data_IF_136754586331
#
_entry.id   IF_136754586331
#
_cell.length_a   1.000
_cell.length_b   1.000
_cell.length_c   1.000
_cell.angle_alpha   90.00
_cell.angle_beta   90.00
_cell.angle_gamma   90.00
#
_symmetry.space_group_name_H-M   'P 1'
#
loop_
_entity.id
_entity.type
_entity.pdbx_description
1 polymer ?
#
# COMPACT_ATOMS: atom_id res chain seq x y z
N UNK A 1 -14.41 10.52 -8.40
CA UNK A 1 -13.94 10.63 -7.13
C UNK A 1 -12.35 9.97 -7.31
N UNK A 2 -12.09 8.56 -7.72
CA UNK A 2 -11.04 7.89 -8.40
C UNK A 2 -10.26 8.92 -9.58
N UNK A 3 -10.74 9.02 -10.33
CA UNK A 3 -9.94 9.66 -11.37
C UNK A 3 -9.47 10.95 -10.90
N UNK A 4 -10.38 11.88 -10.42
CA UNK A 4 -9.52 12.82 -9.61
C UNK A 4 -8.38 13.02 -8.70
N UNK A 5 -8.55 11.71 -8.14
CA UNK A 5 -7.69 11.50 -7.04
C UNK A 5 -5.91 11.44 -7.81
N UNK A 6 -6.44 10.40 -8.76
CA UNK A 6 -5.44 9.90 -10.15
C UNK A 6 -4.88 11.12 -10.88
N UNK A 7 -5.39 12.16 -11.12
CA UNK A 7 -5.14 13.00 -11.92
C UNK A 7 -4.10 13.95 -11.03
N UNK A 8 -4.66 13.97 -9.90
CA UNK A 8 -4.13 14.67 -8.85
C UNK A 8 -2.49 14.36 -8.38
N UNK A 9 -2.54 13.03 -8.47
CA UNK A 9 -1.30 12.18 -8.20
C UNK A 9 -0.27 12.38 -9.99
N UNK A 10 -1.07 11.85 -10.81
CA UNK A 10 -0.39 12.27 -12.07
C UNK A 10 0.21 13.45 -11.83
N UNK A 11 -0.42 15.15 -11.65
CA UNK A 11 -0.03 16.63 -11.82
C UNK A 11 0.68 16.76 -10.56
N UNK A 12 1.00 16.24 -9.21
CA UNK A 12 2.30 16.40 -8.02
C UNK A 12 1.39 16.87 -7.03
N UNK A 13 0.13 17.24 -6.82
CA UNK A 13 -0.58 17.43 -5.81
C UNK A 13 -0.89 16.86 -4.69
N UNK A 14 0.69 16.23 -4.68
CA UNK A 14 0.85 15.04 -3.28
C UNK A 14 0.43 15.26 -2.00
N UNK A 15 0.15 16.66 -1.18
CA UNK A 15 -0.10 17.63 -0.16
C UNK A 15 -1.62 17.39 0.03
N UNK A 16 -2.64 17.75 -1.46
CA UNK A 16 -3.78 18.02 -1.29
C UNK A 16 -4.12 16.45 -0.97
N UNK A 17 -3.60 15.45 -1.69
CA UNK A 17 -4.32 14.18 -1.49
C UNK A 17 -4.08 13.44 -0.39
N UNK A 18 -2.75 13.92 0.43
CA UNK A 18 -3.14 13.60 1.96
C UNK A 18 -3.53 13.93 2.88
N UNK A 19 -3.83 15.59 2.35
CA UNK A 19 -5.49 16.15 3.16
C UNK A 19 -6.41 15.92 3.13
N UNK A 20 -6.74 15.20 1.48
CA UNK A 20 -8.00 14.86 1.59
C UNK A 20 -8.43 13.46 2.22
N UNK A 21 -7.19 12.37 2.33
CA UNK A 21 -7.64 11.06 3.00
C UNK A 21 -7.62 11.37 4.50
N UNK A 22 -6.74 12.37 4.78
CA UNK A 22 -6.93 12.71 6.62
C UNK A 22 -8.22 12.94 6.64
N UNK A 23 -8.77 13.63 6.27
CA UNK A 23 -10.08 14.43 5.85
C UNK A 23 -11.42 13.11 5.89
N UNK A 24 -11.18 12.52 4.47
CA UNK A 24 -12.71 11.80 4.37
C UNK A 24 -11.92 10.05 4.16
N UNK A 25 -12.34 9.56 5.81
CA UNK A 25 -11.72 8.18 5.44
C UNK A 25 -12.41 7.26 4.31
N UNK A 26 -13.74 7.58 3.31
CA UNK A 26 -14.20 7.01 2.35
C UNK A 26 -13.00 6.83 1.15
N UNK A 27 -11.95 7.19 1.18
CA UNK A 27 -11.29 7.22 0.52
C UNK A 27 -10.44 6.05 0.01
N UNK A 28 -10.21 5.44 1.15
CA UNK A 28 -8.92 4.28 1.28
C UNK A 28 -9.87 3.12 0.77
N UNK A 29 -11.12 3.16 0.12
CA UNK A 29 -11.29 2.11 -0.61
C UNK A 29 -11.03 2.17 -1.80
N UNK A 30 -10.06 3.39 -2.77
CA UNK A 30 -9.74 3.52 -3.98
C UNK A 30 -7.87 2.95 -3.73
N UNK A 31 -7.76 3.02 -2.74
CA UNK A 31 -6.08 2.51 -2.68
C UNK A 31 -6.11 1.29 -3.57
N UNK A 32 -6.71 0.25 -3.46
CA UNK A 32 -6.17 -1.16 -4.59
C UNK A 32 -6.43 -0.41 -6.09
N UNK A 33 -7.17 -0.04 -6.54
CA UNK A 33 -7.96 0.69 -7.52
C UNK A 33 -6.48 1.68 -8.30
N UNK A 34 -5.93 2.39 -7.33
CA UNK A 34 -5.03 3.32 -7.71
C UNK A 34 -3.56 2.88 -7.67
N UNK A 35 -3.51 1.64 -7.21
CA UNK A 35 -2.13 0.58 -7.11
C UNK A 35 -2.11 0.26 -8.43
N UNK A 36 -2.88 0.54 -9.27
CA UNK A 36 -3.45 -0.79 -10.32
C UNK A 36 -3.69 0.01 -11.30
N UNK A 37 -3.73 1.80 -11.26
CA UNK A 37 -3.49 2.64 -12.57
C UNK A 37 -2.14 2.19 -13.27
N UNK A 38 -3.00 2.94 -14.72
CA UNK A 38 -2.04 2.51 -15.78
C UNK A 38 -0.60 3.11 -15.61
N UNK A 39 -0.93 4.65 -14.79
CA UNK A 39 -0.28 5.62 -14.86
C UNK A 39 0.82 4.97 -14.11
N UNK A 40 2.40 5.22 -14.25
CA UNK A 40 3.47 5.06 -13.46
C UNK A 40 3.39 6.04 -12.29
N UNK A 41 3.28 7.09 -12.59
CA UNK A 41 3.16 8.43 -11.31
C UNK A 41 2.03 8.58 -10.35
N UNK A 42 1.12 7.55 -11.11
CA UNK A 42 -0.19 7.50 -10.08
C UNK A 42 0.12 6.35 -9.09
N UNK A 43 0.72 5.36 -9.90
CA UNK A 43 1.13 4.02 -8.61
C UNK A 43 2.22 4.41 -7.54
N UNK A 44 3.55 5.10 -7.81
CA UNK A 44 4.29 6.27 -7.26
C UNK A 44 3.44 6.68 -6.19
N UNK A 45 3.08 7.40 -6.50
CA UNK A 45 2.08 8.57 -5.87
C UNK A 45 1.54 7.68 -4.27
N UNK A 46 1.12 6.37 -4.86
CA UNK A 46 0.53 5.64 -3.69
C UNK A 46 1.48 5.41 -2.57
N UNK A 47 2.87 4.76 -3.14
CA UNK A 47 3.67 4.53 -1.70
C UNK A 47 3.98 6.25 -1.37
N UNK A 48 4.36 7.03 -1.86
CA UNK A 48 4.17 7.96 -1.33
C UNK A 48 3.21 8.82 -0.14
N UNK A 49 1.79 8.70 -0.76
CA UNK A 49 0.84 8.56 0.20
C UNK A 49 0.62 7.66 1.49
N UNK A 50 0.96 6.41 1.25
CA UNK A 50 1.17 5.22 2.19
C UNK A 50 2.06 5.63 2.97
N UNK A 51 3.48 6.35 2.99
CA UNK A 51 4.27 6.58 3.66
C UNK A 51 4.13 7.49 4.70
N UNK A 52 3.20 8.86 3.74
CA UNK A 52 3.54 10.03 4.60
C UNK A 52 2.08 9.73 5.73
N UNK A 53 1.05 8.66 5.79
CA UNK A 53 -0.06 8.37 6.11
C UNK A 53 0.43 7.68 7.38
N UNK A 54 1.03 6.72 7.28
CA UNK A 54 1.80 6.04 7.94
C UNK A 54 2.65 6.96 9.34
N UNK A 55 3.06 7.97 8.78
CA UNK A 55 3.45 8.78 10.23
C UNK A 55 2.31 10.01 10.15
N UNK A 56 1.38 10.28 9.58
CA UNK A 56 0.64 11.79 9.91
C UNK A 56 -0.68 11.21 10.48
N UNK A 57 -1.30 9.69 9.94
CA UNK A 57 -2.41 9.49 10.74
C UNK A 57 -2.39 8.14 10.52
N UNK A 58 -1.58 7.59 11.36
CA UNK A 58 -1.40 5.62 11.82
C UNK A 58 -3.15 5.39 12.46
N UNK A 59 -3.21 6.42 13.01
CA UNK A 59 -4.78 5.42 13.33
C UNK A 59 -6.05 4.76 12.14
N UNK A 60 -5.66 5.71 11.15
CA UNK A 60 -6.43 5.23 10.27
C UNK A 60 -5.81 4.67 8.78
N UNK A 61 -4.34 4.47 8.78
CA UNK A 61 -4.26 3.90 7.41
C UNK A 61 -4.62 2.47 7.86
N UNK A 62 -4.34 1.72 8.55
CA UNK A 62 -5.04 0.32 8.69
C UNK A 62 -6.24 0.15 7.59
N UNK A 63 -7.32 1.32 7.42
CA UNK A 63 -8.39 1.10 6.50
C UNK A 63 -7.60 0.88 5.03
N UNK A 64 -6.60 0.94 4.97
CA UNK A 64 -6.04 0.18 3.49
C UNK A 64 -5.98 -0.93 3.14
N UNK A 65 -5.97 -1.82 4.13
CA UNK A 65 -5.35 -3.15 4.62
C UNK A 65 -6.25 -3.82 3.55
N UNK A 66 -7.81 -3.76 3.44
CA UNK A 66 -8.63 -4.75 2.94
C UNK A 66 -8.61 -4.43 1.34
N UNK A 67 -8.11 -3.20 0.58
CA UNK A 67 -8.18 -3.18 -0.77
C UNK A 67 -6.87 -3.26 -1.08
N UNK A 68 -5.44 -3.29 -0.20
CA UNK A 68 -4.15 -4.00 -0.56
C UNK A 68 -4.33 -5.42 -0.52
N UNK A 69 -4.75 -6.22 0.43
CA UNK A 69 -4.59 -7.85 0.39
C UNK A 69 -4.77 -8.06 -1.14
N UNK A 70 -5.89 -8.02 -1.60
CA UNK A 70 -6.30 -9.01 -2.80
C UNK A 70 -5.45 -8.70 -3.71
N UNK A 71 -3.94 -7.34 -3.77
CA UNK A 71 -3.07 -7.19 -4.43
C UNK A 71 -1.75 -8.13 -4.75
N UNK A 72 -1.62 -9.03 -3.15
CA UNK A 72 -0.92 -10.45 -3.22
C UNK A 72 -1.07 -10.98 -4.37
N UNK A 73 -2.14 -11.52 -4.39
CA UNK A 73 -2.78 -12.58 -5.61
C UNK A 73 -2.86 -11.89 -7.33
N UNK A 74 -2.32 -11.03 -7.74
CA UNK A 74 -2.41 -10.21 -8.87
C UNK A 74 -1.54 -11.42 -9.61
N UNK A 75 -1.74 -11.08 -11.16
CA UNK A 75 -0.76 -12.08 -12.17
C UNK A 75 0.69 -10.89 -12.27
N UNK A 76 0.53 -9.92 -12.09
CA UNK A 76 1.74 -9.13 -12.62
C UNK A 76 2.60 -8.89 -10.85
N UNK A 77 3.92 -9.72 -10.81
CA UNK A 77 4.69 -9.86 -9.89
C UNK A 77 5.19 -8.80 -9.43
N UNK A 78 4.99 -7.32 -10.32
CA UNK A 78 5.36 -6.25 -9.52
C UNK A 78 4.29 -5.70 -8.71
N UNK A 79 2.68 -6.10 -8.76
CA UNK A 79 1.93 -5.58 -8.00
C UNK A 79 1.86 -6.19 -6.82
N UNK A 80 2.17 -7.49 -7.09
CA UNK A 80 2.32 -8.22 -5.61
C UNK A 80 3.10 -7.82 -4.83
N UNK A 81 4.40 -7.48 -5.57
CA UNK A 81 5.53 -6.88 -4.83
C UNK A 81 5.30 -5.42 -3.62
N UNK A 82 4.66 -5.13 -4.53
CA UNK A 82 4.24 -3.40 -4.01
C UNK A 82 3.42 -3.51 -3.31
N UNK A 83 2.08 -4.31 -3.16
CA UNK A 83 1.13 -4.81 -1.86
C UNK A 83 2.15 -5.40 -0.61
N UNK A 84 2.58 -6.37 -1.17
CA UNK A 84 3.82 -6.91 -0.06
C UNK A 84 4.63 -5.60 0.61
N UNK A 85 5.09 -4.88 0.25
CA UNK A 85 5.82 -3.59 0.45
C UNK A 85 4.82 -2.35 1.48
N UNK A 86 3.64 -2.39 1.17
CA UNK A 86 3.00 -1.29 1.25
C UNK A 86 2.44 -2.07 2.88
N UNK A 87 1.92 -3.24 2.71
CA UNK A 87 1.35 -4.04 4.02
C UNK A 87 2.54 -3.78 4.92
N UNK A 88 4.10 -3.94 4.75
CA UNK A 88 5.03 -3.68 5.54
C UNK A 88 5.31 -2.59 6.21
N UNK A 89 5.03 -1.45 5.11
CA UNK A 89 5.15 -0.31 5.64
C UNK A 89 3.82 0.57 6.50
N UNK A 90 2.55 0.30 6.36
CA UNK A 90 1.43 0.20 7.28
C UNK A 90 2.01 -0.52 8.46
N UNK A 91 2.47 -1.56 8.42
CA UNK A 91 3.28 -2.52 9.97
C UNK A 91 2.14 -2.85 10.98
N UNK A 92 0.38 -3.39 10.23
CA UNK A 92 -0.34 -3.83 10.91
C UNK A 92 0.25 -5.50 10.80
N UNK A 93 0.12 -6.37 12.28
CA UNK A 93 0.50 -7.73 12.57
C UNK A 93 -0.48 -8.75 11.90
N UNK A 94 -1.84 -8.37 11.72
CA UNK A 94 -2.80 -9.02 10.57
C UNK A 94 -2.44 -9.30 9.29
N UNK A 95 -1.61 -8.67 9.07
CA UNK A 95 -0.91 -8.51 7.75
C UNK A 95 -0.17 -9.99 7.72
N UNK A 96 0.81 -10.71 8.68
CA UNK A 96 1.49 -11.66 8.57
C UNK A 96 1.43 -12.84 8.01
N UNK A 97 0.20 -13.17 8.04
CA UNK A 97 -0.76 -14.25 7.78
C UNK A 97 -0.81 -14.74 5.98
N UNK A 98 -1.08 -13.08 5.34
CA UNK A 98 -1.05 -13.44 4.29
C UNK A 98 0.21 -12.75 3.53
N UNK A 99 1.21 -12.38 4.11
CA UNK A 99 2.55 -12.06 3.68
C UNK A 99 3.27 -13.81 3.42
N UNK A 100 3.03 -14.11 4.39
CA UNK A 100 3.42 -15.57 4.62
C UNK A 100 3.20 -16.65 3.63
N UNK A 101 2.11 -16.35 2.76
CA UNK A 101 1.46 -17.22 1.32
C UNK A 101 2.31 -16.88 0.29
N UNK A 102 3.39 -15.58 0.19
CA UNK A 102 3.94 -15.22 -0.50
C UNK A 102 5.28 -15.57 0.00
N UNK A 103 5.62 -16.55 0.71
CA UNK A 103 7.12 -16.71 0.83
C UNK A 103 7.37 -18.20 -0.24
N UNK A 104 6.47 -18.52 -0.73
CA UNK A 104 6.13 -19.83 -1.71
C UNK A 104 5.76 -19.02 -3.55
N UNK A 105 6.00 -17.75 -3.93
CA UNK A 105 5.30 -17.06 -4.58
C UNK A 105 6.38 -17.52 -5.62
N UNK A 106 6.07 -17.69 -6.99
CA UNK A 106 7.11 -17.88 -8.71
C UNK A 106 8.22 -17.02 -8.18
N UNK A 107 8.04 -15.77 -7.89
CA UNK A 107 8.69 -14.97 -8.30
C UNK A 107 9.56 -14.10 -7.47
N UNK A 108 11.34 -14.45 -7.32
CA UNK A 108 12.16 -14.38 -6.46
C UNK A 108 12.29 -13.20 -5.95
N UNK A 109 11.59 -11.89 -6.08
CA UNK A 109 11.64 -10.29 -5.57
C UNK A 109 10.49 -10.37 -5.11
N UNK A 110 9.25 -11.07 -5.31
CA UNK A 110 7.99 -10.96 -4.24
C UNK A 110 7.98 -11.30 -3.32
N UNK A 111 9.17 -12.73 -3.16
CA UNK A 111 9.62 -14.07 -1.78
C UNK A 111 10.25 -13.04 -0.94
N UNK A 112 11.06 -11.98 -1.67
CA UNK A 112 12.19 -11.07 -1.05
C UNK A 112 11.83 -10.15 -0.04
N UNK A 113 10.53 -9.28 -1.00
CA UNK A 113 9.78 -8.49 -0.50
C UNK A 113 8.80 -8.67 0.64
N UNK A 114 8.48 -9.59 0.52
CA UNK A 114 7.30 -10.24 1.61
C UNK A 114 8.14 -10.27 2.48
N UNK A 115 8.97 -10.95 2.58
CA UNK A 115 9.90 -11.62 3.82
C UNK A 115 10.71 -10.36 4.18
N UNK A 116 10.67 -8.94 3.96
CA UNK A 116 11.53 -7.81 4.45
C UNK A 116 9.94 -7.26 5.02
N UNK A 117 9.15 -7.20 4.25
CA UNK A 117 7.66 -6.75 5.42
C UNK A 117 7.04 -7.30 6.22
N UNK A 118 7.25 -8.84 6.36
CA UNK A 118 7.42 -9.34 7.63
C UNK A 118 8.34 -8.85 8.59
N UNK A 119 9.05 -8.69 8.45
CA UNK A 119 10.56 -8.38 9.25
C UNK A 119 10.08 -6.86 9.79
N UNK A 120 9.42 -5.79 8.84
CA UNK A 120 9.10 -4.48 9.30
C UNK A 120 8.02 -4.26 9.82
N UNK A 121 6.94 -5.49 9.72
CA UNK A 121 5.89 -5.22 10.67
C UNK A 121 6.09 -5.77 11.73
N UNK A 122 7.07 -7.03 12.08
CA UNK A 122 7.77 -7.28 13.39
C UNK A 122 8.34 -6.21 14.06
N UNK A 123 9.32 -4.97 13.65
CA UNK A 123 10.14 -4.37 14.19
C UNK A 123 9.07 -3.29 14.84
N UNK A 124 7.89 -2.42 13.77
CA UNK A 124 7.32 -1.74 14.34
C UNK A 124 6.43 -1.79 15.39
N UNK A 125 5.89 -3.62 15.54
CA UNK A 125 5.39 -4.12 16.64
C UNK A 125 5.94 -4.54 17.78
N UNK A 126 7.28 -3.90 18.07
CA UNK A 126 8.50 -4.75 19.00
C UNK A 126 8.67 -3.16 20.30
N UNK A 127 8.34 -1.59 19.41
CA UNK A 127 8.50 -0.66 20.23
C UNK A 127 6.61 -0.68 21.48
#
# INVERSE_FOLDING_TARGET
>A
LKTMIADYMENGFLENIIDMFKHNKSLYVHIGDLMTDERVRVRLGISALIETLKVEDLENISKAIPYILPLLKNQNPVLRGDAAYLLGVIGHKDAIPFLREMESDENHDVRVIAKEAIEEIKIANMR
#
